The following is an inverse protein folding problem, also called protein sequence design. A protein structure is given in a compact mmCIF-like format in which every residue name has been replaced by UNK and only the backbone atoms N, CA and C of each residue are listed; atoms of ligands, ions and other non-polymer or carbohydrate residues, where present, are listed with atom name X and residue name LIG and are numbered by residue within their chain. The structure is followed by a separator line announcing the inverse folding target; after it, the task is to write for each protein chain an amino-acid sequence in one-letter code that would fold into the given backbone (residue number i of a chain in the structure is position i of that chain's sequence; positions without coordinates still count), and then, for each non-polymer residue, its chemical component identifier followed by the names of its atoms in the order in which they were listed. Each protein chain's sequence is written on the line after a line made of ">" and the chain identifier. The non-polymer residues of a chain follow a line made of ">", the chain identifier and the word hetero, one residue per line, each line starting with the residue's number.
data_IF_968791159991
#
_entry.id   IF_968791159991
#
_cell.length_a   1.000
_cell.length_b   1.000
_cell.length_c   1.000
_cell.angle_alpha   90.00
_cell.angle_beta   90.00
_cell.angle_gamma   90.00
#
_symmetry.space_group_name_H-M   'P 1'
#
loop_
_entity.id
_entity.type
_entity.pdbx_description
1 polymer ?
#
# COMPACT_ATOMS: atom_id res chain seq x y z
N UNK A 1 -0.20 -16.74 -12.35
CA UNK A 1 0.58 -15.29 -11.96
C UNK A 1 0.75 -14.84 -10.57
N UNK A 2 0.08 -14.95 -10.07
CA UNK A 2 0.20 -14.69 -8.24
C UNK A 2 1.56 -15.09 -7.92
N UNK A 3 1.43 -16.30 -8.06
CA UNK A 3 2.70 -17.30 -7.81
C UNK A 3 3.69 -16.73 -8.19
N UNK A 4 3.37 -16.87 -9.39
CA UNK A 4 5.06 -15.90 -10.62
C UNK A 4 5.54 -14.58 -9.83
N UNK A 5 4.65 -13.87 -9.62
CA UNK A 5 4.76 -12.40 -8.81
C UNK A 5 5.79 -12.95 -7.49
N UNK A 6 4.99 -13.51 -6.92
CA UNK A 6 6.04 -13.94 -5.91
C UNK A 6 7.37 -14.18 -5.91
N UNK A 7 7.57 -15.20 -7.18
CA UNK A 7 8.24 -15.84 -7.08
C UNK A 7 9.57 -15.14 -7.71
N UNK A 8 8.76 -14.01 -8.82
CA UNK A 8 9.96 -12.98 -9.12
C UNK A 8 10.82 -12.23 -8.71
N UNK A 9 9.32 -11.68 -7.16
CA UNK A 9 9.93 -10.78 -5.78
C UNK A 9 11.01 -11.59 -5.52
N UNK A 10 10.95 -12.43 -5.14
CA UNK A 10 12.02 -13.75 -4.56
C UNK A 10 13.44 -13.65 -4.83
N UNK A 11 13.04 -13.97 -6.52
CA UNK A 11 14.16 -14.06 -7.61
C UNK A 11 14.73 -12.97 -7.60
N UNK A 12 14.27 -11.71 -7.65
CA UNK A 12 15.11 -10.02 -7.40
C UNK A 12 15.83 -9.94 -5.63
N UNK A 13 15.99 -10.90 -4.98
CA UNK A 13 16.37 -10.96 -3.54
C UNK A 13 15.61 -9.98 -2.98
N UNK A 14 14.52 -9.92 -2.81
CA UNK A 14 13.32 -9.99 -1.75
C UNK A 14 13.05 -10.99 -0.69
N UNK A 15 13.31 -10.74 0.67
CA UNK A 15 13.35 -12.05 1.55
C UNK A 15 11.61 -11.80 1.81
N UNK A 16 11.23 -13.21 2.03
CA UNK A 16 9.36 -13.30 2.39
C UNK A 16 9.08 -12.49 3.65
N UNK A 17 9.87 -12.11 4.66
CA UNK A 17 9.74 -11.26 5.64
C UNK A 17 10.08 -9.84 5.03
N UNK A 18 10.24 -9.27 3.85
CA UNK A 18 9.99 -8.41 3.59
C UNK A 18 8.88 -8.29 2.39
N UNK A 19 8.22 -8.43 2.06
CA UNK A 19 6.95 -9.08 1.32
C UNK A 19 5.96 -9.12 1.98
N UNK A 20 5.21 -7.97 1.64
CA UNK A 20 3.28 -7.87 2.78
C UNK A 20 2.35 -7.75 1.25
N UNK A 21 1.53 -8.99 1.77
CA UNK A 21 0.47 -9.16 0.35
C UNK A 21 -0.66 -7.95 1.06
N UNK A 22 -1.26 -7.24 0.10
CA UNK A 22 -2.41 -6.26 0.20
C UNK A 22 -2.90 -6.14 -1.17
N UNK A 23 -4.67 -6.66 -1.05
CA UNK A 23 -5.73 -7.10 -1.72
C UNK A 23 -7.00 -6.71 -1.30
N UNK A 24 -8.19 -6.16 -1.71
CA UNK A 24 -9.58 -5.64 -1.70
C UNK A 24 -10.50 -6.93 -2.66
N UNK A 25 -11.38 -6.66 -2.10
CA UNK A 25 -12.48 -7.94 -2.83
C UNK A 25 -11.49 -8.91 -3.09
N UNK A 26 -11.80 -9.51 -4.64
CA UNK A 26 -11.32 -10.95 -4.80
C UNK A 26 -9.65 -10.67 -4.52
N UNK A 27 -8.79 -10.16 -5.01
CA UNK A 27 -7.38 -9.79 -4.72
C UNK A 27 -7.50 -9.88 -2.83
N UNK A 28 -8.41 -9.40 -2.11
CA UNK A 28 -8.11 -9.57 -0.56
C UNK A 28 -8.33 -11.43 -0.26
N UNK A 29 -9.22 -11.94 -0.94
CA UNK A 29 -9.22 -13.43 -1.43
C UNK A 29 -8.19 -14.25 -1.63
N UNK A 30 -7.60 -13.86 -2.90
CA UNK A 30 -6.40 -14.31 -3.59
C UNK A 30 -5.00 -13.82 -2.79
N UNK A 31 -4.83 -13.63 -2.04
CA UNK A 31 -3.60 -13.04 -1.01
C UNK A 31 -3.61 -14.48 -0.46
N UNK A 32 -4.91 -14.71 0.51
CA UNK A 32 -5.07 -16.01 1.52
C UNK A 32 -5.08 -16.90 0.24
N UNK A 33 -5.49 -17.18 -0.76
CA UNK A 33 -5.44 -18.56 -1.41
C UNK A 33 -4.11 -18.52 -2.12
N UNK A 34 -3.16 -17.45 -2.43
CA UNK A 34 -1.79 -17.53 -2.86
C UNK A 34 -1.13 -17.91 -1.73
N UNK A 35 -1.31 -17.72 -0.06
CA UNK A 35 -0.70 -18.25 0.62
C UNK A 35 -1.16 -19.57 0.94
N UNK A 36 -1.81 -19.98 0.88
CA UNK A 36 -2.70 -21.51 0.96
C UNK A 36 -1.89 -22.37 -0.18
N UNK A 37 -1.29 -22.01 -1.89
CA UNK A 37 -1.13 -22.15 -2.38
C UNK A 37 0.84 -22.25 -2.04
N UNK A 38 1.03 -21.46 -1.59
CA UNK A 38 2.60 -21.38 -1.03
C UNK A 38 3.37 -22.40 0.02
N UNK A 39 2.04 -22.59 0.62
CA UNK A 39 2.32 -23.95 1.81
C UNK A 39 2.12 -25.27 0.95
N UNK A 40 0.83 -25.35 0.76
CA UNK A 40 1.26 -26.48 -0.76
C UNK A 40 2.56 -27.06 -1.58
N UNK A 41 3.30 -25.94 -1.69
CA UNK A 41 4.58 -25.94 -2.30
C UNK A 41 5.62 -25.76 -1.21
N UNK A 42 5.24 -26.07 0.29
CA UNK A 42 6.24 -25.75 0.76
C UNK A 42 7.41 -24.67 0.65
N UNK A 43 6.71 -23.39 0.20
CA UNK A 43 7.91 -22.15 0.08
C UNK A 43 7.51 -21.21 0.94
N UNK A 44 8.39 -20.18 1.55
CA UNK A 44 8.12 -19.63 2.48
C UNK A 44 7.17 -18.51 2.21
N UNK A 45 6.17 -18.65 3.15
CA UNK A 45 5.06 -17.51 3.41
C UNK A 45 5.36 -15.78 3.54
N UNK A 46 4.69 -15.08 3.20
CA UNK A 46 5.16 -13.55 3.17
C UNK A 46 5.20 -12.93 4.83
N UNK A 47 5.69 -11.87 5.17
CA UNK A 47 5.26 -11.43 6.71
C UNK A 47 4.22 -11.46 7.10
N UNK A 48 3.14 -10.96 6.06
CA UNK A 48 1.46 -10.33 6.48
C UNK A 48 0.75 -10.38 5.19
N UNK A 49 -0.45 -9.94 5.36
CA UNK A 49 -1.68 -10.00 4.66
C UNK A 49 -2.28 -8.55 5.10
N UNK A 50 -3.01 -7.71 4.29
CA UNK A 50 -3.48 -6.35 4.36
C UNK A 50 -4.66 -7.02 3.27
N UNK A 51 -6.08 -7.37 3.94
CA UNK A 51 -7.08 -7.89 2.90
C UNK A 51 -8.54 -6.55 3.52
N UNK A 52 -8.90 -5.86 2.18
CA UNK A 52 -9.86 -4.87 2.52
C UNK A 52 -11.40 -5.77 1.40
N UNK A 53 -12.27 -6.10 2.78
CA UNK A 53 -13.37 -6.30 2.06
C UNK A 53 -13.17 -7.63 1.45
N UNK A 54 -12.13 -8.92 1.77
CA UNK A 54 -11.50 -9.95 1.12
C UNK A 54 -13.13 -10.64 0.86
N UNK A 55 -12.90 -11.24 -0.64
CA UNK A 55 -14.26 -11.98 -1.17
C UNK A 55 -13.52 -13.64 -1.05
N UNK A 56 -13.87 -14.42 0.32
CA UNK A 56 -13.09 -15.71 0.50
C UNK A 56 -14.25 -16.73 0.37
N UNK A 57 -15.42 -16.82 -0.01
CA UNK A 57 -16.02 -17.62 -0.03
C UNK A 57 -17.05 -17.67 -1.85
N UNK A 58 -16.38 -18.37 -2.56
CA UNK A 58 -17.26 -17.90 -4.04
C UNK A 58 -18.21 -19.16 -4.24
N UNK A 59 -18.80 -19.60 -2.57
CA UNK A 59 -19.96 -20.81 -2.71
C UNK A 59 -21.58 -19.67 -2.35
N UNK A 60 -20.46 -18.17 -1.75
CA UNK A 60 -21.94 -17.79 -1.47
C UNK A 60 -22.60 -17.96 -0.10
N UNK A 61 -22.05 -18.62 0.72
CA UNK A 61 -22.66 -19.47 1.81
C UNK A 61 -23.10 -18.40 3.09
N UNK A 62 -22.44 -17.19 2.97
CA UNK A 62 -22.52 -16.12 4.13
C UNK A 62 -23.79 -15.83 3.97
N UNK A 63 -24.56 -16.02 5.69
CA UNK A 63 -25.80 -14.84 5.45
C UNK A 63 -26.13 -13.62 4.94
N UNK A 64 -24.88 -12.65 4.97
CA UNK A 64 -24.53 -11.13 4.99
C UNK A 64 -25.43 -10.99 3.39
N UNK A 65 -24.86 -12.07 2.44
CA UNK A 65 -25.55 -12.00 1.04
C UNK A 65 -27.01 -11.49 1.22
N UNK A 66 -27.69 -12.08 1.58
CA UNK A 66 -29.66 -12.06 2.19
C UNK A 66 -29.69 -10.90 2.77
N UNK A 67 -28.97 -10.64 4.49
CA UNK A 67 -29.67 -9.55 5.34
C UNK A 67 -28.92 -8.49 4.75
N UNK A 68 -27.81 -8.32 4.09
CA UNK A 68 -27.21 -7.20 3.65
C UNK A 68 -27.57 -6.87 1.99
N UNK A 69 -28.52 -7.55 1.11
CA UNK A 69 -28.27 -7.35 -0.29
C UNK A 69 -29.21 -5.89 -0.71
N UNK A 70 -30.01 -5.29 -0.11
CA UNK A 70 -30.62 -4.26 -0.13
C UNK A 70 -29.64 -3.29 0.58
N UNK A 71 -28.65 -3.19 1.28
CA UNK A 71 -27.58 -2.13 2.09
C UNK A 71 -26.81 -1.73 1.23
N UNK A 72 -25.76 -2.93 0.94
CA UNK A 72 -24.69 -3.03 -0.42
C UNK A 72 -25.44 -2.51 -1.62
N UNK A 73 -24.71 -1.02 -1.64
CA UNK A 73 -24.70 -0.13 -2.76
C UNK A 73 -23.67 -0.64 -3.85
N UNK A 74 -22.75 -1.21 -3.83
CA UNK A 74 -21.85 -1.58 -4.76
C UNK A 74 -21.71 -3.16 -5.37
N UNK A 75 -22.10 -3.66 -5.04
CA UNK A 75 -22.46 -5.41 -5.19
C UNK A 75 -23.56 -5.89 -5.24
N UNK A 76 -23.87 -7.29 -5.89
CA UNK A 76 -25.19 -7.38 -6.19
C UNK A 76 -24.85 -9.16 -5.48
N UNK A 77 -25.70 -10.09 -5.23
CA UNK A 77 -25.30 -11.66 -5.57
C UNK A 77 -25.03 -12.12 -6.89
N UNK A 78 -26.20 -11.66 -7.90
CA UNK A 78 -26.29 -12.16 -9.01
C UNK A 78 -24.81 -11.66 -9.68
N UNK A 79 -24.16 -10.72 -9.52
CA UNK A 79 -22.82 -9.93 -10.28
C UNK A 79 -21.64 -11.52 -9.77
N UNK A 80 -21.80 -11.75 -8.15
CA UNK A 80 -20.83 -12.05 -7.74
C UNK A 80 -21.15 -13.69 -8.21
N UNK A 81 -22.19 -14.16 -8.03
CA UNK A 81 -22.59 -16.06 -8.68
C UNK A 81 -21.69 -15.32 -10.38
N UNK A 82 -22.16 -14.55 -11.15
CA UNK A 82 -21.83 -14.69 -12.37
C UNK A 82 -19.98 -14.69 -12.19
N UNK A 83 -19.13 -13.58 -11.53
CA UNK A 83 -17.80 -13.98 -11.37
C UNK A 83 -17.33 -15.10 -10.86
N UNK A 84 -17.84 -15.63 -9.64
CA UNK A 84 -17.74 -17.04 -8.99
C UNK A 84 -17.77 -18.11 -10.17
N UNK A 85 -18.89 -18.39 -11.05
CA UNK A 85 -18.86 -19.05 -12.46
C UNK A 85 -17.95 -18.86 -13.51
N UNK A 86 -17.23 -17.51 -13.90
CA UNK A 86 -16.39 -17.31 -14.45
C UNK A 86 -15.11 -17.85 -14.17
N UNK A 87 -14.65 -17.80 -13.05
CA UNK A 87 -13.39 -17.61 -12.23
C UNK A 87 -13.49 -19.22 -11.91
N UNK A 88 -14.18 -19.93 -11.19
CA UNK A 88 -14.28 -21.43 -10.82
C UNK A 88 -14.14 -21.90 -12.11
N UNK A 89 -14.92 -21.90 -13.14
CA UNK A 89 -15.38 -22.38 -14.10
C UNK A 89 -15.86 -24.52 -13.89
N UNK A 90 -15.28 -25.09 -13.90
CA UNK A 90 -15.85 -26.72 -13.44
C UNK A 90 -15.14 -26.67 -12.41
N UNK A 91 -14.38 -26.07 -11.40
CA UNK A 91 -13.69 -26.69 -10.75
C UNK A 91 -15.43 -26.34 -9.53
N UNK A 92 -14.29 -26.96 -8.65
CA UNK A 92 -15.30 -27.41 -6.99
C UNK A 92 -14.77 -25.70 -6.09
N UNK A 93 -16.11 -24.44 -6.11
CA UNK A 93 -16.03 -23.52 -5.35
C UNK A 93 -15.69 -23.29 -4.14
N UNK A 94 -15.25 -24.83 -3.12
CA UNK A 94 -14.92 -25.25 -2.23
C UNK A 94 -13.21 -25.38 -2.49
N UNK A 95 -12.81 -25.64 -2.94
CA UNK A 95 -11.57 -25.47 -3.32
C UNK A 95 -10.62 -24.14 -2.48
N UNK A 96 -9.40 -24.80 -1.80
CA UNK A 96 -8.96 -23.93 -1.02
C UNK A 96 -8.09 -22.38 -1.86
N UNK A 97 -7.93 -22.85 -2.81
CA UNK A 97 -7.37 -21.56 -3.84
C UNK A 97 -8.43 -21.02 -4.36
N UNK A 98 -9.66 -21.12 -4.39
CA UNK A 98 -11.08 -20.52 -5.24
C UNK A 98 -11.45 -20.28 -3.59
N UNK A 99 -11.87 -20.56 -2.76
CA UNK A 99 -12.79 -20.13 -1.79
C UNK A 99 -11.66 -20.16 -0.41
N UNK A 100 -10.34 -19.99 -0.58
CA UNK A 100 -9.45 -19.81 1.00
C UNK A 100 -10.40 -19.71 2.43
N UNK A 101 -11.41 -19.25 2.01
CA UNK A 101 -12.72 -19.60 3.73
C UNK A 101 -12.32 -21.43 4.02
N UNK A 102 -12.46 -22.32 2.69
CA UNK A 102 -12.35 -23.65 3.34
C UNK A 102 -11.37 -23.80 3.56
N UNK A 103 -10.05 -23.49 3.37
CA UNK A 103 -8.43 -23.97 3.22
C UNK A 103 -8.21 -24.19 4.85
N UNK A 104 -6.88 -25.06 4.52
CA UNK A 104 -6.36 -25.13 6.22
C UNK A 104 -5.43 -23.94 6.73
N UNK A 105 -6.07 -23.15 7.54
CA UNK A 105 -5.71 -21.83 7.15
C UNK A 105 -4.36 -21.74 8.74
N UNK A 106 -3.88 -22.90 9.35
CA UNK A 106 -2.93 -22.73 10.33
C UNK A 106 -1.62 -22.88 9.85
N UNK A 107 -0.94 -22.08 10.66
CA UNK A 107 -0.05 -20.94 10.12
C UNK A 107 0.44 -19.93 9.25
N UNK A 108 -0.72 -19.54 8.84
CA UNK A 108 -1.02 -18.21 7.91
C UNK A 108 -0.64 -17.35 8.59
N UNK A 109 0.49 -16.12 7.64
CA UNK A 109 0.56 -14.94 7.73
C UNK A 109 -0.20 -14.22 8.96
N UNK A 110 0.38 -13.20 9.60
CA UNK A 110 -0.68 -12.24 10.55
C UNK A 110 -1.40 -11.43 9.25
N UNK A 111 -2.67 -11.37 9.52
CA UNK A 111 -3.31 -10.47 9.21
C UNK A 111 -4.20 -9.50 9.57
N UNK A 112 -4.38 -8.44 9.04
CA UNK A 112 -5.59 -7.36 9.01
C UNK A 112 -6.45 -7.39 7.67
N UNK A 113 -7.81 -7.24 8.34
CA UNK A 113 -8.45 -7.03 7.51
C UNK A 113 -9.51 -6.16 7.99
N UNK A 114 -9.95 -5.37 6.79
CA UNK A 114 -11.20 -4.44 6.85
C UNK A 114 -12.71 -5.22 6.14
N UNK A 115 -14.00 -4.54 6.55
CA UNK A 115 -15.05 -4.89 6.02
C UNK A 115 -15.85 -3.90 6.31
N UNK A 116 -16.86 -3.16 5.29
CA UNK A 116 -18.06 -2.45 5.60
C UNK A 116 -19.27 -3.15 6.40
N UNK A 117 -19.78 -2.71 7.32
CA UNK A 117 -20.69 -3.01 7.73
C UNK A 117 -22.30 -3.42 6.79
N UNK A 118 -22.43 -2.69 5.97
CA UNK A 118 -23.14 -2.90 5.10
C UNK A 118 -23.07 -3.60 3.81
N UNK A 119 -22.07 -4.10 3.82
CA UNK A 119 -21.70 -5.01 2.16
C UNK A 119 -21.94 -6.67 2.29
N UNK A 120 -22.16 -7.20 1.20
CA UNK A 120 -22.74 -8.36 1.38
C UNK A 120 -21.57 -9.58 1.70
N UNK A 121 -20.54 -8.85 1.40
CA UNK A 121 -19.09 -9.70 1.90
C UNK A 121 -18.82 -9.42 3.23
N UNK A 122 -19.39 -9.11 4.60
CA UNK A 122 -19.08 -8.91 5.28
C UNK A 122 -18.74 -10.29 6.16
N UNK A 123 -19.55 -11.36 5.95
CA UNK A 123 -19.51 -12.49 6.79
C UNK A 123 -18.62 -13.23 6.17
N UNK A 124 -18.06 -13.05 4.97
CA UNK A 124 -16.74 -13.80 4.36
C UNK A 124 -15.63 -13.26 5.44
N UNK A 125 -15.26 -11.94 5.65
CA UNK A 125 -14.80 -11.03 6.50
C UNK A 125 -14.81 -12.17 8.11
N UNK A 126 -15.60 -11.83 8.23
CA UNK A 126 -16.10 -12.06 9.88
C UNK A 126 -15.81 -13.81 10.09
N UNK A 127 -15.95 -14.70 8.81
CA UNK A 127 -16.08 -15.83 8.64
C UNK A 127 -14.39 -16.53 9.15
N UNK A 128 -13.67 -15.61 7.98
CA UNK A 128 -12.13 -15.97 7.38
C UNK A 128 -11.29 -15.47 9.02
N UNK A 129 -11.69 -14.28 9.64
CA UNK A 129 -10.95 -14.04 10.60
C UNK A 129 -11.52 -14.63 12.08
N UNK A 130 -12.76 -15.22 12.10
CA UNK A 130 -12.73 -16.36 13.15
C UNK A 130 -11.77 -17.90 12.75
N UNK A 131 -11.91 -18.27 11.59
CA UNK A 131 -10.96 -19.65 11.44
C UNK A 131 -9.64 -19.34 11.32
N UNK A 132 -8.92 -18.25 10.97
CA UNK A 132 -8.17 -17.96 11.28
C UNK A 132 -7.44 -17.61 12.59
N UNK A 133 -8.39 -17.31 13.51
CA UNK A 133 -8.22 -17.12 15.06
C UNK A 133 -8.12 -18.07 15.87
N UNK A 134 -9.20 -19.39 15.51
CA UNK A 134 -9.44 -20.71 15.10
C UNK A 134 -7.88 -21.44 15.03
N UNK A 135 -7.47 -21.40 14.36
CA UNK A 135 -5.89 -22.12 13.92
C UNK A 135 -5.02 -21.72 14.35
N UNK A 136 -4.89 -20.54 15.48
CA UNK A 136 -3.85 -20.17 16.25
C UNK A 136 -3.54 -19.07 15.50
N UNK A 137 -3.86 -18.60 14.14
CA UNK A 137 -3.12 -17.24 13.77
C UNK A 137 -3.30 -16.00 14.14
N UNK A 138 -2.97 -15.18 13.97
CA UNK A 138 -2.94 -13.42 14.58
C UNK A 138 -3.50 -12.97 13.40
N UNK A 139 -4.59 -12.63 13.63
CA UNK A 139 -5.81 -12.17 13.05
C UNK A 139 -6.51 -11.34 13.44
N UNK A 140 -6.83 -9.72 13.10
CA UNK A 140 -7.33 -8.77 13.37
C UNK A 140 -8.40 -8.30 12.45
N UNK A 141 -9.54 -8.39 12.86
CA UNK A 141 -10.88 -7.77 12.06
C UNK A 141 -11.27 -6.53 12.61
N UNK A 142 -11.39 -5.40 11.16
CA UNK A 142 -11.91 -4.51 11.96
C UNK A 142 -13.43 -4.04 10.71
N UNK A 143 -14.52 -3.65 11.31
CA UNK A 143 -15.32 -3.79 10.57
C UNK A 143 -16.16 -2.00 10.97
N UNK A 144 -16.36 -1.04 9.72
CA UNK A 144 -16.67 -0.03 9.75
C UNK A 144 -18.22 -0.26 9.94
N UNK A 145 -19.29 0.35 10.48
CA UNK A 145 -20.52 -0.07 10.64
C UNK A 145 -21.41 1.40 9.48
N UNK A 146 -21.82 0.60 8.87
CA UNK A 146 -22.91 1.67 7.78
C UNK A 146 -21.79 1.85 6.84
N UNK A 147 -20.52 0.87 6.70
CA UNK A 147 -19.99 1.39 5.06
C UNK A 147 -20.27 -0.05 4.26
N UNK A 148 -20.07 0.81 3.23
CA UNK A 148 -19.98 0.03 2.07
C UNK A 148 -18.57 -0.34 1.28
N UNK A 149 -18.58 -2.13 0.20
CA UNK A 149 -18.01 -2.37 -0.07
C UNK A 149 -16.14 -1.61 -0.19
N UNK A 150 -15.17 -2.17 0.35
CA UNK A 150 -13.90 -1.84 -0.20
C UNK A 150 -13.74 -0.46 0.79
N UNK A 151 -14.51 0.76 1.30
CA UNK A 151 -14.69 2.20 2.03
C UNK A 151 -13.46 2.48 1.95
N UNK A 152 -12.18 1.45 2.55
CA UNK A 152 -10.93 1.99 3.24
C UNK A 152 -10.54 2.47 1.74
N UNK A 153 -10.85 2.20 0.73
CA UNK A 153 -10.19 2.92 -0.58
C UNK A 153 -10.61 4.45 -1.13
N UNK A 154 -11.46 4.68 -0.67
CA UNK A 154 -12.46 6.29 -0.78
C UNK A 154 -11.49 7.01 0.03
N UNK A 155 -10.87 7.05 0.74
CA UNK A 155 -9.84 8.19 1.81
C UNK A 155 -10.81 9.23 2.17
N UNK A 156 -11.86 9.18 2.79
CA UNK A 156 -12.75 9.67 3.64
C UNK A 156 -11.94 10.17 4.68
N UNK A 157 -12.51 11.02 5.54
CA UNK A 157 -11.97 11.90 6.59
C UNK A 157 -11.74 10.94 7.90
N UNK A 158 -13.31 9.83 7.96
CA UNK A 158 -13.42 9.31 8.85
C UNK A 158 -12.83 7.71 8.88
N UNK A 159 -12.01 7.01 7.59
CA UNK A 159 -11.18 6.54 7.61
C UNK A 159 -9.84 6.62 8.62
N UNK A 160 -9.12 7.66 9.00
CA UNK A 160 -8.03 7.76 9.42
C UNK A 160 -7.51 6.85 10.64
N UNK A 161 -8.34 5.97 11.32
CA UNK A 161 -7.79 5.04 12.21
C UNK A 161 -7.83 4.24 11.52
N UNK A 162 -8.32 3.05 10.11
CA UNK A 162 -7.97 2.66 9.42
C UNK A 162 -6.72 2.47 8.74
N UNK A 163 -6.39 4.12 8.59
CA UNK A 163 -4.80 3.98 8.03
C UNK A 163 -3.65 4.18 9.33
N UNK A 164 -4.80 4.69 10.49
CA UNK A 164 -3.81 4.57 11.32
C UNK A 164 -3.62 2.63 11.66
N UNK A 165 -3.86 2.16 11.71
CA UNK A 165 -4.32 0.50 11.60
C UNK A 165 -2.95 -0.32 11.05
N UNK A 166 -3.08 0.42 9.28
CA UNK A 166 -1.99 -0.27 7.80
C UNK A 166 -1.22 0.09 8.89
N UNK A 167 -0.75 1.47 8.77
CA UNK A 167 0.45 1.91 9.08
C UNK A 167 1.13 1.34 10.88
N UNK A 168 0.33 0.72 11.44
CA UNK A 168 0.67 -0.06 12.49
C UNK A 168 1.14 -1.24 12.72
N UNK A 169 0.51 -2.14 11.74
CA UNK A 169 0.53 -3.10 11.06
C UNK A 169 1.38 -3.54 9.99
N UNK A 170 1.84 -2.50 9.28
CA UNK A 170 3.29 -2.59 8.56
C UNK A 170 4.45 -2.44 9.34
N UNK A 171 4.75 -1.40 10.37
CA UNK A 171 5.52 -1.11 11.11
C UNK A 171 6.17 -2.52 12.20
N UNK A 172 5.15 -3.49 12.03
CA UNK A 172 4.81 -4.54 13.54
C UNK A 172 5.26 -6.05 12.35
N UNK A 173 5.55 -6.04 11.35
CA UNK A 173 5.60 -7.16 10.49
C UNK A 173 5.96 -6.94 9.20
N UNK A 174 6.46 -5.72 8.65
CA UNK A 174 7.77 -5.44 7.45
C UNK A 174 9.02 -4.76 8.30
N UNK A 175 10.27 -5.58 8.63
CA UNK A 175 11.15 -5.65 9.16
C UNK A 175 11.75 -4.62 9.88
N UNK A 176 11.74 -4.38 10.71
CA UNK A 176 11.68 -2.73 11.57
C UNK A 176 13.17 -2.16 11.63
N UNK A 177 14.13 -2.67 11.04
CA UNK A 177 15.31 -1.86 10.62
C UNK A 177 15.76 -0.37 10.55
N UNK A 178 14.44 0.49 9.90
CA UNK A 178 14.77 1.73 9.58
C UNK A 178 13.17 2.34 9.78
N UNK A 179 12.68 2.39 10.81
CA UNK A 179 11.48 3.55 10.76
C UNK A 179 11.55 4.81 10.41
N UNK A 180 11.93 4.76 9.08
CA UNK A 180 11.61 6.03 7.91
C UNK A 180 9.92 6.62 8.01
N UNK A 181 10.13 7.50 8.61
CA UNK A 181 8.90 8.85 8.61
C UNK A 181 8.21 8.66 7.25
N UNK A 182 7.17 8.58 7.45
CA UNK A 182 6.26 8.46 6.08
C UNK A 182 5.17 9.65 6.56
N UNK A 183 4.71 10.52 5.00
CA UNK A 183 3.21 11.62 5.34
C UNK A 183 2.51 11.45 4.27
N UNK A 184 1.65 11.13 4.71
CA UNK A 184 0.70 11.67 3.77
C UNK A 184 0.55 13.10 2.84
N UNK A 185 0.03 12.38 1.81
CA UNK A 185 0.08 14.25 1.23
C UNK A 185 -1.70 14.46 1.50
N UNK A 186 -1.42 16.22 1.53
CA UNK A 186 -2.71 16.59 2.26
C UNK A 186 -3.59 16.82 0.50
N UNK A 187 -4.85 16.99 0.80
CA UNK A 187 -5.50 17.43 -0.75
C UNK A 187 -4.64 18.37 -1.83
N UNK A 188 -4.29 19.48 -1.19
CA UNK A 188 -3.74 20.41 -2.15
C UNK A 188 -2.32 19.25 -2.74
N UNK A 189 -1.37 18.38 -2.25
CA UNK A 189 -0.33 17.95 -2.48
C UNK A 189 -0.76 16.33 -3.56
N UNK A 190 -2.18 16.63 -3.41
CA UNK A 190 -2.44 14.88 -4.44
C UNK A 190 -2.33 15.80 -5.87
N UNK A 191 -2.97 16.92 -6.20
CA UNK A 191 -3.18 17.50 -7.49
C UNK A 191 -1.79 17.56 -8.26
N UNK A 192 -0.74 17.71 -7.71
CA UNK A 192 0.62 17.39 -8.08
C UNK A 192 1.05 16.22 -9.10
N UNK A 193 0.65 14.71 -8.31
CA UNK A 193 1.30 13.31 -9.02
C UNK A 193 -0.54 13.34 -9.88
N UNK A 194 -1.45 14.05 -10.07
CA UNK A 194 -2.54 13.48 -10.58
C UNK A 194 -2.59 14.62 -11.52
N UNK A 195 -1.98 15.98 -12.09
CA UNK A 195 -1.54 16.87 -13.02
C UNK A 195 -0.59 16.53 -13.62
N UNK A 196 0.29 15.68 -13.42
CA UNK A 196 1.65 15.43 -14.31
C UNK A 196 1.00 15.17 -15.63
N UNK A 197 1.72 15.56 -16.57
CA UNK A 197 1.97 15.09 -18.19
C UNK A 197 3.19 15.17 -18.83
N UNK A 198 3.10 14.12 -19.47
CA UNK A 198 5.02 13.60 -19.97
C UNK A 198 5.95 14.33 -20.09
N UNK A 199 5.58 16.16 -20.30
CA UNK A 199 6.12 16.84 -20.67
C UNK A 199 6.34 18.13 -19.89
N UNK A 200 5.57 18.08 -18.58
CA UNK A 200 5.55 19.28 -17.27
C UNK A 200 5.35 18.61 -16.30
N UNK A 201 5.84 19.65 -14.93
CA UNK A 201 6.50 19.37 -13.96
C UNK A 201 5.84 20.54 -13.30
N UNK A 202 4.85 20.13 -12.19
CA UNK A 202 4.99 21.43 -11.03
C UNK A 202 6.49 21.76 -10.33
N UNK A 203 7.13 22.26 -10.63
CA UNK A 203 8.11 22.58 -9.43
C UNK A 203 8.41 24.19 -9.74
N UNK A 204 8.53 23.97 -7.84
CA UNK A 204 8.96 25.72 -7.46
C UNK A 204 10.38 25.95 -7.48
N UNK A 205 10.88 26.56 -7.52
CA UNK A 205 12.53 27.35 -7.68
C UNK A 205 12.15 28.71 -6.96
N UNK A 206 13.14 28.50 -5.50
CA UNK A 206 13.41 29.10 -4.80
C UNK A 206 15.15 29.24 -4.98
N UNK A 207 15.40 31.00 -5.47
CA UNK A 207 16.89 31.11 -5.04
C UNK A 207 17.15 32.27 -4.93
N UNK A 208 18.41 32.22 -4.12
CA UNK A 208 19.67 33.55 -3.29
C UNK A 208 20.78 33.60 -3.89
N UNK A 209 21.14 34.72 -4.17
CA UNK A 209 22.16 34.92 -4.32
C UNK A 209 23.10 35.89 -3.66
N UNK A 210 24.49 34.63 -3.18
CA UNK A 210 25.20 35.63 -1.94
C UNK A 210 26.22 36.36 -2.46
N UNK A 211 26.90 37.05 -1.03
CA UNK A 211 27.63 37.85 -2.00
C UNK A 211 29.14 37.70 -2.47
N UNK A 212 29.25 36.51 -1.83
CA UNK A 212 30.74 36.13 -2.09
C UNK A 212 30.51 34.36 -3.23
N UNK A 213 31.37 33.56 -3.92
CA UNK A 213 31.23 32.47 -4.42
C UNK A 213 30.64 31.55 -2.81
N UNK A 214 29.73 30.51 -3.54
CA UNK A 214 29.17 29.52 -2.65
C UNK A 214 30.31 28.60 -2.51
N UNK A 215 30.51 27.79 -1.25
CA UNK A 215 31.96 26.78 -0.95
C UNK A 215 30.66 25.82 -0.62
N UNK A 216 31.14 24.69 -2.05
CA UNK A 216 30.05 23.35 -1.66
C UNK A 216 30.37 22.52 -0.40
N UNK A 217 31.25 22.44 0.24
CA UNK A 217 31.44 22.05 1.20
C UNK A 217 30.88 22.46 2.40
N UNK A 218 30.56 23.83 3.22
CA UNK A 218 30.28 24.32 3.90
C UNK A 218 29.10 24.16 3.46
N UNK A 219 27.75 24.25 2.17
CA UNK A 219 26.44 24.45 1.91
C UNK A 219 25.83 22.94 1.97
N UNK A 220 27.12 22.18 1.67
CA UNK A 220 26.88 20.49 2.05
C UNK A 220 26.71 20.18 3.55
N UNK A 221 27.00 20.78 4.47
CA UNK A 221 27.21 20.75 5.72
C UNK A 221 26.52 21.09 6.46
N UNK A 222 25.93 22.64 6.08
CA UNK A 222 24.42 23.23 6.22
C UNK A 222 23.40 22.69 6.23
N UNK A 223 23.80 21.64 4.62
CA UNK A 223 22.06 21.03 4.48
C UNK A 223 21.79 20.12 5.36
N UNK A 224 23.07 19.55 5.61
CA UNK A 224 23.12 18.14 6.29
C UNK A 224 22.37 18.44 7.70
N UNK A 225 22.77 19.28 8.23
CA UNK A 225 22.20 20.12 9.35
C UNK A 225 20.81 20.60 9.48
N UNK A 226 20.58 20.74 7.83
CA UNK A 226 19.41 21.46 8.20
C UNK A 226 18.27 20.28 8.12
N UNK A 227 18.51 19.18 7.06
CA UNK A 227 17.80 18.06 7.08
C UNK A 227 17.37 17.48 8.64
N UNK A 228 18.56 17.08 9.10
CA UNK A 228 18.22 16.85 10.37
C UNK A 228 17.46 17.73 11.42
N UNK A 229 17.43 18.87 11.29
CA UNK A 229 16.43 19.76 12.12
C UNK A 229 15.17 19.68 11.74
N UNK A 230 14.72 19.99 10.24
CA UNK A 230 13.60 19.50 9.67
C UNK A 230 13.20 18.93 8.82
N UNK A 231 13.19 17.34 9.11
CA UNK A 231 13.42 16.27 8.65
C UNK A 231 12.17 15.89 7.71
N UNK A 232 11.05 16.83 7.58
CA UNK A 232 10.17 17.12 6.82
C UNK A 232 10.12 17.38 5.04
N UNK A 233 11.46 18.32 5.17
CA UNK A 233 11.75 18.75 3.56
C UNK A 233 12.58 17.85 2.72
N UNK A 234 13.12 16.89 3.34
CA UNK A 234 13.96 15.45 3.02
C UNK A 234 12.86 14.52 2.90
N UNK A 235 12.52 14.56 1.92
CA UNK A 235 11.65 13.61 1.48
C UNK A 235 11.14 13.19 0.15
N UNK A 236 11.08 11.59 -0.61
CA UNK A 236 10.23 11.51 -1.83
C UNK A 236 9.20 11.18 -1.96
N UNK A 237 8.53 11.35 -3.01
CA UNK A 237 7.26 10.92 -3.91
C UNK A 237 7.56 9.52 -3.98
N UNK A 238 6.44 8.46 -3.37
CA UNK A 238 6.85 7.24 -3.03
C UNK A 238 4.84 7.45 -3.55
N UNK A 239 5.21 5.88 -4.31
CA UNK A 239 3.52 5.46 -5.14
C UNK A 239 3.30 4.06 -3.83
N UNK A 240 2.24 3.94 -3.40
CA UNK A 240 1.77 2.93 -2.32
C UNK A 240 0.93 2.03 -3.35
N UNK A 241 0.33 0.73 -2.81
CA UNK A 241 -0.96 0.36 -3.64
C UNK A 241 -1.81 1.47 -4.04
N UNK A 242 -2.04 1.88 -3.05
CA UNK A 242 -3.24 2.84 -3.70
C UNK A 242 -3.43 4.03 -3.39
N UNK A 243 -2.23 4.74 -2.73
CA UNK A 243 -2.21 6.48 -3.13
C UNK A 243 -0.21 6.58 -2.81
N UNK A 244 -0.58 8.07 -3.70
CA UNK A 244 0.86 8.74 -3.25
C UNK A 244 0.92 9.09 -1.74
N UNK A 245 2.62 8.65 -1.10
CA UNK A 245 3.11 9.22 0.39
C UNK A 245 4.58 10.04 0.10
N UNK A 246 4.41 10.73 0.98
CA UNK A 246 5.97 11.36 0.99
C UNK A 246 7.02 10.33 2.32
N UNK A 247 8.26 10.16 1.70
CA UNK A 247 8.83 9.35 2.49
C UNK A 247 9.75 10.07 3.32
N UNK A 248 10.37 9.82 4.14
CA UNK A 248 11.44 10.58 4.55
C UNK A 248 13.04 10.04 4.34
N UNK A 249 13.98 11.22 3.50
CA UNK A 249 15.09 10.39 3.61
C UNK A 249 16.31 10.08 4.85
N UNK A 250 16.74 9.40 4.90
CA UNK A 250 17.65 9.00 5.64
C UNK A 250 18.91 9.85 5.94
N UNK A 251 19.25 10.68 4.60
CA UNK A 251 20.51 11.36 4.16
C UNK A 251 19.87 12.84 3.45
N UNK A 252 21.05 13.47 3.98
CA UNK A 252 20.35 15.07 2.43
C UNK A 252 20.71 15.17 1.68
N UNK A 253 20.03 15.44 0.28
CA UNK A 253 20.27 15.08 -1.10
C UNK A 253 21.56 15.84 -1.26
N UNK A 254 22.94 15.15 -1.95
CA UNK A 254 23.96 15.98 -2.60
C UNK A 254 23.48 17.26 -3.38
N UNK A 255 23.99 18.41 -3.29
CA UNK A 255 24.54 19.50 -3.89
C UNK A 255 24.56 19.23 -5.49
N UNK A 256 24.01 19.80 -6.21
CA UNK A 256 24.57 19.74 -7.56
C UNK A 256 24.92 20.87 -8.31
N UNK A 257 25.90 20.98 -9.58
CA UNK A 257 26.07 22.00 -10.16
C UNK A 257 24.65 22.70 -11.28
N UNK A 258 24.35 23.73 -11.74
CA UNK A 258 23.65 24.38 -12.55
C UNK A 258 24.01 23.53 -13.55
N UNK A 259 23.88 22.83 -14.13
CA UNK A 259 23.76 22.28 -15.97
C UNK A 259 22.68 22.73 -16.89
N UNK A 260 21.61 23.29 -16.64
CA UNK A 260 20.86 23.14 -17.72
C UNK A 260 20.01 24.52 -17.15
N UNK A 261 19.07 24.87 -18.03
CA UNK A 261 17.89 26.12 -17.76
C UNK A 261 17.14 26.21 -16.51
N UNK A 262 17.05 27.23 -15.71
CA UNK A 262 15.95 27.24 -14.86
C UNK A 262 14.59 26.19 -14.87
N UNK A 263 13.97 25.73 -13.87
CA UNK A 263 12.97 24.59 -14.39
C UNK A 263 12.83 24.28 -15.87
N UNK A 264 14.11 23.34 -16.73
CA UNK A 264 14.18 22.46 -16.64
C UNK A 264 13.90 21.18 -16.42
N UNK A 265 12.91 20.51 -17.20
CA UNK A 265 11.97 19.14 -16.92
C UNK A 265 12.65 18.36 -15.94
N UNK A 266 12.56 17.89 -15.42
CA UNK A 266 12.96 16.46 -14.14
C UNK A 266 12.36 15.45 -14.42
N UNK A 267 13.41 13.96 -14.69
CA UNK A 267 12.50 13.22 -15.08
C UNK A 267 11.99 12.76 -13.75
N UNK A 268 10.59 12.05 -13.61
CA UNK A 268 10.10 11.79 -12.22
C UNK A 268 10.78 10.54 -11.27
N UNK A 269 11.82 9.59 -12.37
CA UNK A 269 12.58 9.13 -11.20
C UNK A 269 13.42 9.93 -10.48
N UNK A 270 13.90 10.84 -10.67
CA UNK A 270 14.72 12.34 -9.76
C UNK A 270 13.57 12.49 -8.78
N UNK A 271 12.36 13.00 -9.06
CA UNK A 271 11.52 13.22 -8.06
C UNK A 271 11.64 12.09 -6.86
N UNK A 272 10.91 10.88 -7.40
CA UNK A 272 10.92 9.52 -6.36
C UNK A 272 12.43 9.30 -6.02
N UNK A 273 13.51 10.11 -6.22
CA UNK A 273 14.84 10.00 -5.07
C UNK A 273 14.49 10.96 -4.02
N UNK A 274 14.64 12.10 -4.36
CA UNK A 274 14.14 12.79 -3.72
C UNK A 274 13.02 14.52 -4.21
N UNK A 275 12.16 14.76 -3.41
CA UNK A 275 11.46 15.69 -3.67
C UNK A 275 11.95 17.06 -3.71
N UNK A 276 13.01 17.76 -3.36
CA UNK A 276 13.95 18.80 -3.42
C UNK A 276 15.12 18.54 -4.19
N UNK A 277 15.71 19.60 -4.80
CA UNK A 277 17.25 20.12 -5.06
C UNK A 277 17.63 21.31 -4.61
N UNK A 278 18.82 20.97 -4.47
CA UNK A 278 19.81 21.93 -4.00
C UNK A 278 20.65 22.08 -5.32
N UNK A 279 20.53 23.58 -5.99
CA UNK A 279 21.63 23.82 -7.39
C UNK A 279 22.12 24.83 -7.40
N UNK A 280 23.63 24.78 -7.62
CA UNK A 280 25.11 25.95 -7.00
C UNK A 280 25.35 26.27 -8.31
N UNK A 281 25.54 27.45 -8.69
CA UNK A 281 26.33 28.19 -9.88
C UNK A 281 27.02 29.62 -9.33
N UNK A 282 28.04 29.39 -9.26
CA UNK A 282 29.05 30.95 -8.44
C UNK A 282 28.59 31.70 -7.23
N UNK A 283 27.87 32.34 -7.33
CA UNK A 283 26.86 32.79 -5.87
C UNK A 283 26.16 32.67 -5.91
N UNK A 284 25.20 31.76 -6.52
CA UNK A 284 23.60 31.59 -6.99
C UNK A 284 23.25 30.38 -6.11
N UNK A 285 22.26 29.56 -4.95
CA UNK A 285 22.25 28.97 -5.05
C UNK A 285 20.02 28.98 -5.13
#
# INVERSE_FOLDING_TARGET
>A
DALEAYNYLRQKGYKPEHIMLCGESAGGGLCFALCLKLKELSLPLPCGIIAISPWADLTASGSTYETNREKDVSLTAEVLEFYAQCYAGEHDRREQTISPLFGELTGMPPSLIFAGGDEILLDDSVRLNRRLTECGCKSRLIIAPERWHAYVLYQLNENQDDFTAINAFLNDHLCPERKLRWMRLDNAAKIYPAARRKNWNNFFRVSATMTENVDREVLQAALDVTVRRFPSIAVRLRRGTFWYYLEELSNAPKIRDEKAYPLAYVPFKEVRECAFRVIVYKKRI
#
